data_IF_328112034275
#
_entry.id   IF_328112034275
#
_cell.length_a   1.000
_cell.length_b   1.000
_cell.length_c   1.000
_cell.angle_alpha   90.00
_cell.angle_beta   90.00
_cell.angle_gamma   90.00
#
_symmetry.space_group_name_H-M   'P 1'
#
loop_
_entity.id
_entity.type
_entity.pdbx_description
1 polymer ?
#
# COMPACT_ATOMS: atom_id res chain seq x y z
N UNK A 1 -11.90 -10.92 -2.68
CA UNK A 1 -11.16 -10.46 -1.87
C UNK A 1 -10.01 -10.77 -2.36
N UNK A 2 -9.25 -9.58 -3.35
CA UNK A 2 -7.94 -9.35 -3.55
C UNK A 2 -7.02 -8.43 -2.81
N UNK A 3 -5.92 -9.23 -1.99
CA UNK A 3 -5.33 -8.12 -1.19
C UNK A 3 -3.92 -7.84 -1.47
N UNK A 4 -3.20 -6.97 -2.00
CA UNK A 4 -2.41 -5.78 -2.12
C UNK A 4 -1.76 -5.39 -1.31
N UNK A 5 -0.23 -5.74 -1.09
CA UNK A 5 0.96 -4.84 -0.66
C UNK A 5 1.75 -3.38 -1.33
N UNK A 6 1.62 -2.64 -1.23
CA UNK A 6 2.15 -1.74 -1.81
C UNK A 6 3.64 -1.56 -0.86
N UNK A 7 5.30 -1.76 -1.09
CA UNK A 7 6.79 -1.73 -1.01
C UNK A 7 6.70 -0.60 -1.63
N UNK A 8 8.20 -0.46 -0.71
CA UNK A 8 9.36 0.86 -1.16
C UNK A 8 9.99 1.78 -0.34
N UNK A 9 10.62 2.24 -1.05
CA UNK A 9 11.36 3.29 0.08
C UNK A 9 10.72 4.36 0.89
N UNK A 10 11.05 4.63 1.98
CA UNK A 10 10.81 6.32 2.81
C UNK A 10 10.59 7.24 1.30
N UNK A 11 9.48 7.68 1.52
CA UNK A 11 9.50 9.23 0.70
C UNK A 11 9.53 8.90 -0.82
N UNK A 12 9.33 7.67 -1.41
CA UNK A 12 9.09 7.33 -2.53
C UNK A 12 7.78 7.95 -3.17
N UNK A 13 6.91 8.22 -2.65
CA UNK A 13 5.09 8.30 -2.69
C UNK A 13 4.58 7.28 -2.79
N UNK A 14 4.66 6.16 -1.84
CA UNK A 14 3.91 5.22 -1.42
C UNK A 14 2.64 5.50 -1.62
N UNK A 15 2.23 6.03 -0.56
CA UNK A 15 1.18 6.50 0.15
C UNK A 15 0.06 6.94 -0.83
N UNK A 16 1.03 8.23 -1.73
CA UNK A 16 0.10 8.91 -2.36
C UNK A 16 -0.39 8.34 -3.87
N UNK A 17 0.61 7.05 -4.29
CA UNK A 17 0.04 5.92 -5.04
C UNK A 17 -0.88 5.25 -4.81
N UNK A 18 -0.68 4.53 -3.36
CA UNK A 18 -2.23 3.95 -2.56
C UNK A 18 -3.24 4.27 -2.86
N UNK A 19 -3.50 5.46 -2.37
CA UNK A 19 -4.68 6.32 -2.09
C UNK A 19 -5.44 6.41 -3.73
N UNK A 20 -4.69 7.12 -4.66
CA UNK A 20 -4.95 7.19 -5.64
C UNK A 20 -5.60 5.77 -6.45
N UNK A 21 -4.84 4.95 -6.21
CA UNK A 21 -4.83 3.33 -6.57
C UNK A 21 -6.51 3.16 -6.49
N UNK A 22 -6.66 3.73 -4.97
CA UNK A 22 -8.05 3.17 -3.99
C UNK A 22 -8.98 3.90 -4.39
N UNK A 23 -8.89 5.32 -4.73
CA UNK A 23 -9.95 6.09 -5.84
C UNK A 23 -10.13 5.43 -7.13
N UNK A 24 -9.17 5.16 -7.71
CA UNK A 24 -9.30 4.58 -9.32
C UNK A 24 -9.85 3.32 -9.17
N UNK A 25 -9.81 2.20 -8.28
CA UNK A 25 -10.76 0.90 -7.99
C UNK A 25 -12.08 1.53 -7.12
N UNK A 26 -12.19 2.34 -6.83
CA UNK A 26 -13.70 2.49 -6.20
C UNK A 26 -14.35 3.30 -7.04
N UNK A 27 -13.96 4.30 -7.62
CA UNK A 27 -14.59 4.80 -9.07
C UNK A 27 -14.82 4.05 -9.70
N UNK A 28 -14.08 2.65 -10.38
CA UNK A 28 -14.73 1.39 -11.09
C UNK A 28 -15.69 0.49 -10.67
N UNK A 29 -16.26 0.95 -9.08
CA UNK A 29 -17.95 0.06 -8.47
C UNK A 29 -16.87 -0.64 -7.67
N UNK A 30 -15.57 -1.02 -7.15
CA UNK A 30 -15.66 -1.80 -6.46
C UNK A 30 -15.26 -1.36 -4.93
N UNK A 31 -15.04 -2.32 -4.28
CA UNK A 31 -15.15 -2.26 -2.55
C UNK A 31 -13.80 -2.31 -1.86
N UNK A 32 -13.20 -1.29 -1.69
CA UNK A 32 -11.88 -1.23 -1.31
C UNK A 32 -11.45 -0.85 0.36
N UNK A 33 -10.53 -1.15 0.91
CA UNK A 33 -9.71 -1.15 1.80
C UNK A 33 -8.88 -0.54 2.21
N UNK A 34 -8.19 0.21 2.82
CA UNK A 34 -6.68 0.90 2.75
C UNK A 34 -6.17 0.66 3.85
N UNK A 35 -5.80 -0.01 4.42
CA UNK A 35 -4.45 -0.25 5.63
C UNK A 35 -3.52 0.35 5.69
N UNK A 36 -3.25 1.37 6.26
CA UNK A 36 -1.55 1.92 6.45
C UNK A 36 -1.26 1.07 7.65
N UNK A 37 0.54 0.49 7.13
CA UNK A 37 1.58 -0.30 7.80
C UNK A 37 2.28 0.39 8.05
N UNK A 38 2.44 1.50 8.20
CA UNK A 38 3.47 2.62 8.80
C UNK A 38 3.07 3.38 10.03
N UNK A 39 4.53 2.94 10.84
CA UNK A 39 4.44 3.99 12.28
C UNK A 39 3.88 5.48 12.18
N UNK A 40 4.40 5.86 11.09
CA UNK A 40 3.48 7.31 10.94
C UNK A 40 2.40 7.82 10.71
N UNK A 41 1.43 6.14 10.29
CA UNK A 41 -0.11 6.55 10.29
C UNK A 41 -1.02 7.66 9.65
N UNK A 42 -0.28 8.27 8.64
CA UNK A 42 -0.82 8.88 7.70
C UNK A 42 -1.37 8.58 6.34
N UNK A 43 -1.33 7.13 5.87
CA UNK A 43 -1.11 6.51 4.61
C UNK A 43 -2.54 6.89 4.16
N UNK A 44 -3.79 7.17 4.84
CA UNK A 44 -5.22 7.35 4.97
C UNK A 44 -5.38 8.93 4.31
N UNK A 45 -4.70 9.62 4.94
CA UNK A 45 -4.95 11.06 5.44
C UNK A 45 -5.49 11.92 4.30
N UNK A 46 -5.55 11.52 2.63
CA UNK A 46 -5.72 11.97 1.64
C UNK A 46 -7.25 11.56 1.21
N UNK A 47 -7.37 10.43 1.88
CA UNK A 47 -8.78 9.38 1.80
C UNK A 47 -9.91 9.87 2.61
N UNK A 48 -9.28 10.86 3.73
CA UNK A 48 -10.14 11.23 5.00
C UNK A 48 -10.53 12.63 5.29
N UNK A 49 -10.14 13.28 3.77
CA UNK A 49 -10.17 14.93 3.40
C UNK A 49 -9.05 15.87 4.85
N UNK A 50 -7.92 14.84 5.02
CA UNK A 50 -7.17 15.66 5.98
C UNK A 50 -7.18 14.99 7.24
N UNK A 51 -8.26 14.52 7.48
CA UNK A 51 -8.57 14.11 8.84
C UNK A 51 -7.67 12.86 9.53
N UNK A 52 -7.27 13.16 10.64
CA UNK A 52 -6.12 12.00 11.01
C UNK A 52 -7.32 11.10 11.83
N UNK A 53 -7.00 9.85 11.05
CA UNK A 53 -7.68 8.58 11.66
C UNK A 53 -7.06 8.56 12.88
N UNK A 54 -7.45 7.70 13.95
CA UNK A 54 -6.57 7.45 15.23
C UNK A 54 -6.46 6.00 14.88
N UNK A 55 -4.96 5.83 15.55
CA UNK A 55 -4.38 4.48 14.64
C UNK A 55 -4.85 3.04 15.66
N UNK A 56 -5.32 2.30 15.45
CA UNK A 56 -5.71 0.76 15.91
C UNK A 56 -4.87 0.37 17.61
N UNK A 57 -3.12 0.70 17.40
CA UNK A 57 -2.77 0.59 18.53
C UNK A 57 -3.22 1.34 19.64
N UNK A 58 -3.35 2.88 19.39
CA UNK A 58 -3.64 4.08 19.97
C UNK A 58 -4.86 3.61 20.56
N UNK A 59 -5.89 2.85 19.88
CA UNK A 59 -6.97 2.82 20.41
C UNK A 59 -7.04 1.76 21.43
N UNK A 60 -6.28 0.73 21.23
CA UNK A 60 -6.32 -0.19 22.52
C UNK A 60 -5.08 0.05 23.60
N UNK A 61 -4.02 1.09 23.66
CA UNK A 61 -2.93 1.24 24.02
C UNK A 61 -3.65 2.32 25.42
N UNK A 62 -5.02 3.16 24.84
CA UNK A 62 -5.77 3.86 25.23
C UNK A 62 -7.04 3.25 26.37
N UNK A 63 -6.36 1.86 26.82
CA UNK A 63 -7.73 1.19 27.18
C UNK A 63 -8.72 0.90 26.80
N UNK A 64 -8.89 0.53 25.88
CA UNK A 64 -10.07 0.19 25.03
C UNK A 64 -9.96 -1.11 24.60
N UNK A 65 -10.50 -2.02 25.96
CA UNK A 65 -10.36 -3.71 25.76
C UNK A 65 -11.27 -4.57 24.37
N UNK A 66 -12.22 -3.47 24.14
CA UNK A 66 -13.15 -4.60 22.90
C UNK A 66 -13.59 -2.97 22.74
N UNK A 67 -12.83 -2.96 21.30
CA UNK A 67 -13.30 -2.14 20.06
C UNK A 67 -14.15 -2.41 19.29
N UNK A 68 -14.95 -1.72 18.95
CA UNK A 68 -15.71 -2.13 17.52
C UNK A 68 -14.73 -1.98 16.55
N UNK A 69 -15.86 -2.37 15.43
CA UNK A 69 -15.33 -2.09 13.64
C UNK A 69 -15.31 -0.31 13.38
N UNK A 70 -16.42 0.27 14.26
CA UNK A 70 -16.68 1.91 14.06
C UNK A 70 -15.63 2.66 14.64
N UNK A 71 -14.82 1.67 15.59
CA UNK A 71 -13.90 2.75 16.46
C UNK A 71 -12.51 2.60 15.16
N UNK A 72 -12.41 1.70 14.51
CA UNK A 72 -10.73 1.26 14.05
C UNK A 72 -11.10 1.11 12.46
N UNK A 73 -12.46 1.40 11.91
CA UNK A 73 -12.32 2.12 10.78
C UNK A 73 -13.32 3.12 10.14
N UNK A 74 -12.46 4.33 9.65
CA UNK A 74 -13.38 5.70 8.47
C UNK A 74 -13.55 5.08 7.37
N UNK A 75 -14.57 5.44 6.96
CA UNK A 75 -15.09 5.97 6.01
C UNK A 75 -14.11 7.25 5.09
N UNK A 76 -13.62 7.02 4.17
CA UNK A 76 -13.10 8.40 3.19
C UNK A 76 -13.90 8.45 2.01
N UNK A 77 -13.22 9.19 1.38
CA UNK A 77 -13.76 9.52 0.02
C UNK A 77 -14.02 8.37 -1.09
N UNK A 78 -15.27 8.36 -1.96
CA UNK A 78 -15.45 7.29 -2.76
C UNK A 78 -16.05 5.99 -1.45
N UNK A 79 -16.38 6.01 -0.56
CA UNK A 79 -16.92 5.33 0.29
C UNK A 79 -15.83 4.15 0.81
N UNK A 80 -14.27 4.58 0.54
CA UNK A 80 -13.51 3.60 1.09
C UNK A 80 -13.12 3.51 2.53
N UNK A 81 -13.03 2.31 2.73
CA UNK A 81 -12.50 2.09 4.10
C UNK A 81 -11.48 2.11 4.74
N UNK A 82 -11.40 2.87 5.78
CA UNK A 82 -9.61 3.19 6.19
C UNK A 82 -9.23 2.98 7.26
N UNK A 83 -8.45 2.05 7.54
CA UNK A 83 -7.85 2.32 8.74
C UNK A 83 -6.17 2.12 9.05
N UNK A 84 -5.65 2.45 10.10
CA UNK A 84 -4.03 2.47 10.41
C UNK A 84 -3.64 1.67 11.62
N UNK A 85 -2.77 0.85 11.13
CA UNK A 85 -2.01 0.17 12.47
C UNK A 85 -1.37 0.98 13.34
N UNK A 86 -0.69 2.12 12.71
CA UNK A 86 0.24 2.73 14.42
C UNK A 86 1.58 2.01 14.23
N UNK A 87 2.16 3.03 14.63
CA UNK A 87 3.36 2.48 15.58
C UNK A 87 3.44 2.67 17.58
N UNK A 88 4.64 2.35 17.72
CA UNK A 88 4.58 2.45 19.34
C UNK A 88 5.20 4.41 19.27
N UNK A 89 5.17 4.81 20.20
CA UNK A 89 5.80 6.04 20.85
C UNK A 89 7.38 5.71 19.65
N UNK A 90 7.52 6.80 18.95
CA UNK A 90 9.20 7.11 18.58
C UNK A 90 10.54 6.70 19.49
N UNK A 91 10.84 5.93 19.12
CA UNK A 91 12.21 5.45 20.58
C UNK A 91 11.50 4.45 21.23
N UNK A 92 10.69 4.03 21.49
CA UNK A 92 9.76 2.96 22.27
C UNK A 92 9.42 1.83 21.41
N UNK A 93 9.63 0.80 22.15
CA UNK A 93 8.83 -0.73 21.08
C UNK A 93 9.23 -1.19 20.45
N UNK A 94 8.46 -1.66 19.27
CA UNK A 94 9.06 -2.56 18.01
C UNK A 94 7.55 -2.06 16.71
N UNK A 95 8.21 -1.34 15.57
CA UNK A 95 6.53 -0.92 15.30
C UNK A 95 6.18 -2.38 14.27
N UNK A 96 6.99 -3.14 14.13
CA UNK A 96 6.50 -4.64 13.38
C UNK A 96 5.58 -5.72 14.58
N UNK A 97 6.32 -5.45 15.54
CA UNK A 97 5.35 -5.83 16.48
C UNK A 97 3.57 -5.19 16.39
N UNK A 98 3.66 -3.79 16.58
CA UNK A 98 2.65 -3.03 16.54
C UNK A 98 1.43 -3.28 15.15
N UNK A 99 2.10 -3.98 13.91
CA UNK A 99 1.08 -3.94 12.71
C UNK A 99 1.07 -5.61 13.20
N UNK A 100 1.54 -6.46 13.58
CA UNK A 100 1.49 -7.55 13.99
C UNK A 100 -0.33 -7.91 14.91
N UNK A 101 0.19 -6.94 16.20
CA UNK A 101 -1.16 -6.66 16.84
C UNK A 101 -2.30 -6.33 16.20
N UNK A 102 -2.43 -5.06 15.55
CA UNK A 102 -3.32 -4.64 14.59
C UNK A 102 -3.92 -5.65 14.16
N UNK A 103 -3.27 -6.52 12.96
CA UNK A 103 -3.59 -7.76 12.37
C UNK A 103 -4.76 -8.61 13.10
N UNK A 104 -4.03 -8.77 14.36
CA UNK A 104 -5.04 -9.68 15.44
C UNK A 104 -6.65 -9.12 15.36
N UNK A 105 -6.51 -7.96 16.07
CA UNK A 105 -7.63 -7.27 16.55
C UNK A 105 -8.34 -7.48 15.21
N UNK A 106 -8.10 -6.35 13.94
CA UNK A 106 -8.69 -6.64 13.03
C UNK A 106 -9.04 -8.05 12.14
N UNK A 107 -8.60 -9.38 12.64
CA UNK A 107 -9.29 -11.01 12.59
C UNK A 107 -10.14 -10.79 13.39
N UNK A 108 -10.02 -10.72 14.88
CA UNK A 108 -10.60 -11.01 15.91
C UNK A 108 -12.10 -10.36 15.69
N UNK A 109 -12.05 -9.22 14.97
CA UNK A 109 -13.00 -8.32 15.42
C UNK A 109 -14.01 -8.76 13.54
N UNK A 110 -13.01 -9.52 12.61
CA UNK A 110 -14.00 -9.82 11.14
C UNK A 110 -13.91 -9.14 10.53
N UNK A 111 -13.05 -8.53 10.59
CA UNK A 111 -13.32 -7.25 9.57
C UNK A 111 -13.52 -7.18 8.25
N UNK A 112 -12.63 -8.33 7.51
CA UNK A 112 -12.86 -8.67 6.21
C UNK A 112 -13.45 -9.11 6.00
N UNK A 113 -15.11 -10.28 7.09
CA UNK A 113 -15.61 -10.98 6.55
C UNK A 113 -16.85 -10.17 6.85
N UNK A 114 -16.87 -9.10 7.75
CA UNK A 114 -17.69 -8.01 7.94
C UNK A 114 -17.85 -6.75 6.92
N UNK A 115 -16.91 -6.27 6.43
CA UNK A 115 -16.85 -5.27 5.71
C UNK A 115 -17.08 -6.11 3.80
N UNK A 116 -16.03 -7.59 3.75
CA UNK A 116 -16.26 -7.63 2.23
C UNK A 116 -15.73 -6.81 1.15
N UNK A 117 -14.60 -5.91 1.33
CA UNK A 117 -14.03 -5.33 0.45
C UNK A 117 -13.40 -6.55 -0.97
N UNK A 118 -13.95 -6.08 -1.89
CA UNK A 118 -12.90 -6.79 -3.48
C UNK A 118 -11.59 -6.19 -2.71
N UNK A 119 -10.99 -5.62 -2.59
CA UNK A 119 -9.45 -5.11 -2.47
C UNK A 119 -9.39 -4.67 -1.47
N UNK A 120 -8.42 -5.14 -0.43
CA UNK A 120 -7.25 -5.09 0.28
C UNK A 120 -6.04 -4.38 -0.04
N UNK A 121 -5.91 -3.07 0.05
CA UNK A 121 -4.46 -2.33 -0.15
C UNK A 121 -3.59 -2.15 1.42
N UNK A 122 -2.64 -2.36 1.13
CA UNK A 122 -1.87 -2.22 2.22
C UNK A 122 -0.44 -1.66 2.18
N UNK A 123 -0.74 -0.27 2.28
CA UNK A 123 0.51 0.52 2.50
C UNK A 123 1.82 0.21 3.56
N UNK A 124 2.93 -0.32 3.08
CA UNK A 124 3.92 -1.14 3.99
C UNK A 124 4.90 -0.29 3.89
N UNK A 125 5.80 0.13 5.18
CA UNK A 125 7.12 0.33 5.15
C UNK A 125 7.94 -0.14 4.57
N UNK A 126 9.03 0.31 3.33
CA UNK A 126 9.94 -0.53 2.93
C UNK A 126 11.02 -0.70 2.98
N UNK A 127 11.48 0.47 3.96
CA UNK A 127 12.86 1.02 4.33
C UNK A 127 13.71 -0.42 5.28
N UNK A 128 12.97 -1.23 6.06
CA UNK A 128 12.86 -2.19 6.78
C UNK A 128 12.42 -3.04 6.63
N UNK A 129 12.59 -4.64 5.84
CA UNK A 129 12.06 -5.91 6.04
C UNK A 129 11.95 -6.54 7.22
N UNK A 130 11.75 -6.49 8.11
CA UNK A 130 11.97 -7.33 9.41
C UNK A 130 10.59 -8.23 9.82
N UNK A 131 10.86 -8.91 10.34
CA UNK A 131 9.32 -10.33 10.62
C UNK A 131 8.11 -9.61 10.51
N UNK A 132 8.45 -8.31 11.55
CA UNK A 132 7.27 -8.23 11.52
C UNK A 132 6.35 -6.87 10.39
N UNK A 133 6.90 -5.83 9.67
CA UNK A 133 6.84 -5.42 8.32
C UNK A 133 6.36 -6.36 7.37
N UNK A 134 6.97 -7.64 7.66
CA UNK A 134 6.89 -9.10 6.43
C UNK A 134 5.42 -9.33 6.94
N UNK A 135 4.94 -8.78 7.68
CA UNK A 135 3.39 -9.55 8.67
C UNK A 135 2.47 -9.42 7.30
N UNK A 136 2.06 -8.47 6.65
CA UNK A 136 1.38 -8.41 5.38
C UNK A 136 1.66 -9.57 4.54
N UNK A 137 3.07 -10.05 4.34
CA UNK A 137 3.45 -11.10 3.46
C UNK A 137 3.16 -12.45 4.34
N UNK A 138 2.55 -12.43 5.19
CA UNK A 138 2.78 -13.58 6.19
C UNK A 138 1.30 -14.58 6.56
N UNK A 139 0.73 -15.33 6.45
CA UNK A 139 -0.59 -16.02 6.49
C UNK A 139 -1.56 -15.60 6.10
N UNK A 140 -0.91 -15.12 4.48
CA UNK A 140 -2.00 -15.12 3.12
C UNK A 140 -2.59 -13.82 3.09
N UNK A 141 -2.28 -12.22 3.92
CA UNK A 141 -3.13 -11.26 4.42
C UNK A 141 -2.35 -10.37 2.73
N UNK A 142 -1.59 -10.66 2.03
CA UNK A 142 -1.31 -9.95 1.24
C UNK A 142 -0.63 -11.12 0.44
N UNK A 143 -1.86 -11.51 -1.21
CA UNK A 143 -0.67 -12.55 -1.87
C UNK A 143 -0.17 -11.93 -2.89
N UNK A 144 -0.63 -10.74 -3.19
CA UNK A 144 0.28 -9.96 -4.31
C UNK A 144 1.28 -8.56 -4.20
N UNK A 145 2.37 -8.54 -4.40
CA UNK A 145 3.13 -7.18 -3.90
C UNK A 145 3.24 -6.80 -5.34
N UNK A 146 3.52 -5.99 -4.97
CA UNK A 146 4.09 -4.61 -5.69
C UNK A 146 4.93 -3.71 -5.45
N UNK A 147 5.95 -2.90 -6.21
CA UNK A 147 6.97 -2.67 -5.43
C UNK A 147 7.05 -0.44 -6.37
N UNK A 148 7.15 0.08 -5.44
CA UNK A 148 7.06 1.84 -5.51
C UNK A 148 8.77 2.01 -5.67
N UNK A 149 9.51 2.33 -6.90
CA UNK A 149 10.67 2.78 -6.93
C UNK A 149 10.63 4.10 -8.14
N UNK A 150 11.85 4.02 -7.82
CA UNK A 150 12.70 5.64 -8.90
C UNK A 150 13.68 5.00 -9.38
N UNK A 151 14.41 5.55 -11.01
CA UNK A 151 16.01 5.74 -11.13
C UNK A 151 16.88 5.88 -9.94
N UNK A 152 16.67 6.49 -8.87
CA UNK A 152 17.55 6.98 -7.32
C UNK A 152 17.64 5.40 -6.97
N UNK A 153 19.34 5.91 -6.36
CA UNK A 153 20.33 4.67 -6.68
C UNK A 153 19.31 3.73 -5.47
N UNK A 154 19.14 4.41 -4.25
CA UNK A 154 18.88 4.03 -2.83
C UNK A 154 17.28 3.54 -3.22
N UNK A 155 16.61 4.07 -4.31
CA UNK A 155 15.08 3.76 -4.00
C UNK A 155 15.21 2.23 -4.75
N UNK A 156 16.16 2.03 -5.56
CA UNK A 156 16.43 0.62 -6.40
C UNK A 156 17.15 -0.24 -5.75
N UNK A 157 17.88 0.47 -4.55
CA UNK A 157 18.53 -0.78 -3.77
C UNK A 157 17.36 -1.17 -2.43
N UNK A 158 16.54 -0.24 -2.18
CA UNK A 158 15.55 -0.60 -1.44
C UNK A 158 14.60 -2.11 -1.89
N UNK A 159 14.47 -1.65 -3.36
CA UNK A 159 13.82 -2.62 -4.06
C UNK A 159 14.03 -3.48 -4.41
N UNK A 160 15.87 -3.98 -4.74
CA UNK A 160 15.89 -5.20 -4.92
C UNK A 160 16.14 -5.85 -3.24
N UNK A 161 16.33 -5.47 -2.25
CA UNK A 161 16.03 -5.63 -1.12
C UNK A 161 14.29 -6.37 -0.33
N UNK A 162 13.49 -5.52 -0.66
CA UNK A 162 12.02 -6.32 -0.59
C UNK A 162 11.91 -7.28 -1.71
N UNK A 163 12.41 -6.91 -3.36
CA UNK A 163 11.89 -8.65 -3.46
C UNK A 163 13.02 -9.56 -2.98
N UNK A 164 14.07 -9.42 -3.05
CA UNK A 164 14.74 -10.76 -2.42
C UNK A 164 13.96 -11.14 -1.33
N UNK A 165 13.41 -10.73 -0.11
CA UNK A 165 12.60 -10.80 1.08
C UNK A 165 11.00 -11.40 0.34
N UNK A 166 10.48 -10.89 -0.74
CA UNK A 166 9.27 -11.51 -1.19
C UNK A 166 9.20 -12.68 -1.86
N UNK A 167 10.78 -13.20 -2.24
CA UNK A 167 11.28 -14.11 -3.13
C UNK A 167 10.92 -15.46 -2.01
N UNK A 168 11.34 -15.06 -0.44
CA UNK A 168 11.24 -15.97 0.57
C UNK A 168 10.07 -16.75 1.02
N UNK A 169 9.14 -15.42 0.76
CA UNK A 169 7.79 -15.61 0.95
C UNK A 169 6.99 -16.50 -0.45
N UNK A 170 7.65 -16.40 -1.25
CA UNK A 170 7.01 -17.46 -2.80
C UNK A 170 7.29 -18.53 -2.21
N UNK A 171 8.12 -18.75 -1.96
CA UNK A 171 8.48 -20.09 -1.86
C UNK A 171 8.09 -21.05 -0.86
N UNK A 172 7.26 -20.00 0.24
CA UNK A 172 6.40 -20.34 1.00
C UNK A 172 4.92 -20.89 0.78
N UNK A 173 4.96 -19.84 -0.57
CA UNK A 173 3.65 -20.15 -0.96
C UNK A 173 2.74 -18.67 -0.39
N UNK A 174 3.19 -17.97 0.33
CA UNK A 174 2.58 -16.96 1.07
C UNK A 174 2.14 -15.25 -0.02
N UNK A 175 3.23 -15.27 -0.50
CA UNK A 175 3.29 -13.93 -0.98
C UNK A 175 3.55 -13.89 -2.42
N UNK A 176 3.90 -13.60 -3.70
CA UNK A 176 4.46 -13.29 -5.00
C UNK A 176 4.94 -11.33 -5.12
N UNK A 177 5.97 -11.15 -5.84
CA UNK A 177 5.88 -10.19 -6.59
C UNK A 177 5.10 -9.91 -8.12
N UNK A 178 4.28 -8.88 -7.90
CA UNK A 178 3.11 -8.84 -9.00
C UNK A 178 4.33 -7.83 -10.47
N UNK A 179 4.97 -7.18 -9.72
CA UNK A 179 5.72 -6.05 -10.37
C UNK A 179 6.10 -4.90 -9.89
N UNK A 180 7.14 -4.17 -10.43
CA UNK A 180 7.31 -2.69 -10.34
C UNK A 180 6.32 -1.42 -10.96
N UNK A 181 6.33 -0.54 -9.82
CA UNK A 181 5.60 0.65 -9.99
C UNK A 181 6.87 1.56 -10.12
N UNK A 182 7.09 2.26 -11.29
CA UNK A 182 7.78 3.73 -11.46
C UNK A 182 7.02 4.67 -11.10
N UNK A 183 7.62 5.34 -10.33
CA UNK A 183 7.52 6.81 -9.41
C UNK A 183 8.57 7.67 -9.89
N UNK A 184 8.50 8.11 -10.95
CA UNK A 184 9.62 8.85 -11.61
C UNK A 184 10.05 10.18 -10.73
N UNK A 185 11.22 10.31 -10.90
CA UNK A 185 12.34 11.13 -9.86
C UNK A 185 12.81 12.47 -11.04
N UNK A 186 12.94 12.00 -12.42
CA UNK A 186 13.41 12.41 -13.52
C UNK A 186 14.99 12.41 -13.31
N UNK A 187 15.43 11.19 -13.29
CA UNK A 187 16.79 10.89 -12.91
C UNK A 187 17.11 10.65 -14.48
N UNK A 188 18.69 10.81 -15.00
CA UNK A 188 18.48 10.45 -16.58
C UNK A 188 18.69 9.39 -16.52
N UNK A 189 18.42 9.05 -17.79
CA UNK A 189 17.43 7.01 -18.09
C UNK A 189 17.14 6.65 -16.80
N UNK A 190 16.10 6.97 -16.26
CA UNK A 190 15.79 6.16 -14.87
C UNK A 190 14.69 5.64 -15.78
N UNK A 191 14.16 5.41 -17.13
CA UNK A 191 12.87 4.23 -17.38
C UNK A 191 13.70 3.18 -18.00
N UNK A 192 15.23 3.66 -17.88
CA UNK A 192 15.95 1.83 -18.67
C UNK A 192 16.54 1.56 -17.41
N UNK A 193 17.12 2.19 -16.13
CA UNK A 193 17.18 1.98 -15.00
C UNK A 193 16.58 0.95 -14.06
N UNK A 194 15.00 1.47 -13.93
CA UNK A 194 14.15 0.59 -13.40
C UNK A 194 13.77 -0.47 -14.27
N UNK A 195 13.71 -0.44 -15.70
CA UNK A 195 13.62 -1.87 -16.54
C UNK A 195 14.41 -2.57 -16.05
N UNK A 196 16.27 -2.12 -16.31
CA UNK A 196 17.03 -2.87 -15.91
C UNK A 196 16.88 -3.94 -14.66
N UNK A 197 16.43 -2.96 -13.52
CA UNK A 197 16.64 -3.64 -12.04
C UNK A 197 15.16 -4.21 -12.15
N UNK A 198 14.39 -4.34 -12.64
CA UNK A 198 12.96 -5.16 -13.15
C UNK A 198 13.49 -6.63 -13.39
N UNK A 199 14.68 -6.65 -14.70
CA UNK A 199 14.73 -7.82 -15.29
C UNK A 199 15.86 -8.34 -14.40
N UNK A 200 16.85 -8.06 -13.99
CA UNK A 200 17.46 -8.31 -12.55
C UNK A 200 16.88 -9.17 -11.36
N UNK A 201 15.62 -9.13 -10.57
CA UNK A 201 15.15 -8.91 -9.71
C UNK A 201 13.73 -10.25 -10.29
N UNK A 202 13.29 -10.35 -11.94
CA UNK A 202 13.04 -11.57 -12.09
C UNK A 202 11.65 -10.87 -12.31
N UNK A 203 11.16 -9.37 -12.49
CA UNK A 203 10.06 -9.09 -12.38
C UNK A 203 9.76 -7.84 -14.01
N UNK A 204 8.80 -7.26 -13.77
CA UNK A 204 8.52 -6.01 -14.62
C UNK A 204 7.76 -4.87 -14.36
N UNK A 205 8.22 -3.79 -15.04
CA UNK A 205 7.61 -2.39 -14.82
C UNK A 205 6.29 -2.69 -15.46
N UNK A 206 5.17 -2.44 -14.25
CA UNK A 206 3.62 -2.32 -14.69
C UNK A 206 3.22 -1.27 -15.13
N UNK A 207 3.72 -0.34 -14.40
CA UNK A 207 3.08 1.10 -14.65
C UNK A 207 4.32 2.32 -14.47
N UNK A 208 4.55 3.51 -14.82
CA UNK A 208 5.37 4.30 -14.66
C UNK A 208 4.22 5.36 -14.59
N UNK A 209 4.39 6.20 -13.51
CA UNK A 209 4.22 7.50 -13.10
C UNK A 209 5.12 8.55 -13.29
N UNK A 210 4.29 9.90 -13.74
CA UNK A 210 5.45 11.09 -14.63
C UNK A 210 5.10 11.57 -12.96
N UNK A 211 6.32 12.15 -12.35
CA UNK A 211 6.37 13.64 -12.02
C UNK A 211 5.46 14.70 -12.35
N UNK A 212 4.46 15.00 -11.56
CA UNK A 212 3.40 15.93 -11.92
C UNK A 212 3.28 16.80 -10.90
N UNK A 213 3.06 18.16 -10.81
CA UNK A 213 3.01 19.23 -9.74
C UNK A 213 1.74 19.35 -9.55
N UNK A 214 0.64 18.47 -9.80
CA UNK A 214 -0.93 18.11 -9.53
C UNK A 214 -0.82 17.10 -8.48
N UNK A 215 0.02 16.97 -8.26
CA UNK A 215 0.03 15.89 -7.03
C UNK A 215 0.36 16.71 -6.03
N UNK A 216 1.59 17.21 -5.67
CA UNK A 216 1.61 18.51 -4.70
C UNK A 216 0.55 19.28 -4.37
N UNK A 217 0.04 19.54 -5.40
CA UNK A 217 -1.35 21.02 -5.41
C UNK A 217 -2.41 19.83 -4.58
N UNK A 218 -2.92 18.40 -5.26
CA UNK A 218 -3.84 18.34 -4.51
C UNK A 218 -3.59 17.73 -3.26
N UNK A 219 -2.75 17.06 -2.88
CA UNK A 219 -2.53 16.80 -1.19
C UNK A 219 -2.03 17.90 -0.24
N UNK A 220 -1.70 19.28 -1.05
CA UNK A 220 -2.22 20.36 -0.32
C UNK A 220 -3.33 20.57 -0.05
N UNK A 221 -4.60 20.33 -0.35
CA UNK A 221 -5.80 20.26 -0.36
C UNK A 221 -5.87 18.65 0.45
N UNK A 222 -5.42 17.86 0.79
CA UNK A 222 -5.52 16.50 1.29
C UNK A 222 -6.53 15.43 0.60
N UNK A 223 -5.97 16.17 -1.18
CA UNK A 223 -6.97 15.17 -2.36
C UNK A 223 -6.19 14.50 -2.65
N UNK A 224 -6.45 13.52 -3.00
CA UNK A 224 -6.25 12.92 -4.20
C UNK A 224 -6.50 13.21 -5.96
N UNK A 225 -5.24 12.73 -6.36
CA UNK A 225 -4.96 13.54 -7.67
C UNK A 225 -6.21 13.02 -8.66
N UNK A 226 -6.91 11.49 -8.08
CA UNK A 226 -7.75 10.50 -8.34
C UNK A 226 -9.34 11.12 -8.18
N UNK A 227 -9.58 11.92 -7.32
CA UNK A 227 -10.83 13.23 -7.11
C UNK A 227 -10.44 14.35 -7.73
N UNK A 228 -9.17 14.93 -7.83
CA UNK A 228 -8.96 16.25 -7.89
C UNK A 228 -8.95 16.83 -9.50
N UNK A 229 -8.64 16.10 -9.87
CA UNK A 229 -8.03 16.33 -11.36
C UNK A 229 -8.30 14.88 -12.11
N UNK A 230 -8.47 15.05 -13.11
CA UNK A 230 -8.85 13.65 -13.61
C UNK A 230 -8.14 13.92 -15.53
N UNK A 231 -8.05 15.21 -15.20
CA UNK A 231 -6.95 15.24 -17.17
C UNK A 231 -5.70 15.28 -17.08
N UNK A 232 -4.59 15.42 -15.87
CA UNK A 232 -3.36 14.82 -15.77
C UNK A 232 -2.51 13.57 -16.22
N UNK A 233 -1.56 13.70 -16.82
CA UNK A 233 -0.51 12.41 -16.77
C UNK A 233 -0.15 11.31 -15.83
N UNK A 234 -0.34 12.17 -14.37
CA UNK A 234 -0.07 11.54 -13.41
C UNK A 234 -1.89 10.34 -12.73
N UNK A 235 -3.06 11.08 -13.32
CA UNK A 235 -4.18 10.18 -13.71
C UNK A 235 -4.39 9.27 -14.46
N UNK A 236 -3.64 9.82 -15.81
CA UNK A 236 -3.44 8.44 -16.81
C UNK A 236 -2.93 7.15 -16.26
N UNK A 237 -1.65 7.34 -15.32
CA UNK A 237 -0.68 6.41 -15.19
C UNK A 237 -1.43 5.99 -13.91
N UNK A 238 -1.66 6.59 -12.99
CA UNK A 238 -2.81 6.05 -12.19
C UNK A 238 -3.66 4.76 -12.99
N UNK A 239 -4.82 5.28 -13.58
CA UNK A 239 -5.77 4.59 -14.22
C UNK A 239 -5.29 3.52 -15.10
N UNK A 240 -4.80 3.59 -15.35
CA UNK A 240 -3.97 2.51 -16.23
C UNK A 240 -3.31 1.46 -14.90
N UNK A 241 -2.72 1.65 -14.10
CA UNK A 241 -2.32 0.81 -12.84
C UNK A 241 -3.23 0.01 -12.71
N UNK A 242 -4.27 0.94 -12.18
CA UNK A 242 -5.43 -0.11 -11.57
C UNK A 242 -6.30 -1.11 -12.73
N UNK A 243 -6.20 -0.30 -13.87
CA UNK A 243 -6.96 -1.81 -15.07
C UNK A 243 -6.03 -2.47 -15.26
N UNK A 244 -4.05 -2.34 -15.19
CA UNK A 244 -3.63 -3.59 -15.16
C UNK A 244 -3.73 -4.45 -13.99
N UNK A 245 -4.07 -3.89 -12.48
CA UNK A 245 -4.18 -4.85 -11.37
C UNK A 245 -5.75 -5.65 -11.62
N UNK A 246 -6.37 -5.15 -12.03
CA UNK A 246 -8.04 -5.71 -12.14
C UNK A 246 -7.66 -6.83 -12.94
N UNK A 247 -7.14 -6.47 -14.39
CA UNK A 247 -6.89 -7.64 -15.50
C UNK A 247 -6.02 -8.73 -14.81
N UNK A 248 -4.72 -8.17 -14.35
CA UNK A 248 -3.76 -9.73 -13.82
C UNK A 248 -5.00 -10.35 -12.71
N UNK A 249 -5.57 -9.96 -12.04
CA UNK A 249 -6.44 -10.60 -10.82
C UNK A 249 -6.73 -11.80 -11.52
N UNK A 250 -7.46 -12.73 -12.59
CA UNK A 250 -7.77 -13.35 -12.82
C UNK A 250 -7.12 -15.22 -12.11
N UNK A 251 -7.75 -15.97 -11.49
CA UNK A 251 -6.54 -16.65 -10.75
C UNK A 251 -5.85 -17.40 -11.36
N UNK A 252 -4.61 -17.90 -11.44
CA UNK A 252 -4.14 -18.96 -11.63
C UNK A 252 -3.80 -19.69 -10.11
N UNK A 253 -4.84 -20.77 -10.65
CA UNK A 253 -4.52 -21.95 -9.45
C UNK A 253 -3.21 -21.90 -8.97
N UNK A 254 -2.75 -21.78 -7.69
CA UNK A 254 -2.22 -22.39 -6.67
C UNK A 254 -2.15 -23.91 -6.59
N UNK A 255 -1.39 -24.76 -6.73
CA UNK A 255 -1.19 -25.66 -5.87
C UNK A 255 -1.86 -25.99 -4.42
N UNK A 256 -2.47 -26.60 -3.60
CA UNK A 256 -2.48 -26.72 -2.78
C UNK A 256 -1.82 -27.19 -1.68
#
# INVERSE_FOLDING_TARGET
>A
MRRIALYGKGGIGKSTTTSNLSVMLAKQGYRVMQIGCDPKADSTRMLTGGKKIRPILEIISSGNKNPSLDDLITTGDCGIFCAECGGPTPGVGCAGRGIISAFEILDKLKAFETIRPDFVLYDVLGDVVCGGFAMPLRKGYAREVYIVTSGEMMSMYAASNIATAVAQFTLMGYARLCGIIQNSRNVADEDRLVSDLAQEIGSTVVARIPRDPVVQESEAQFLTVAVGDEGSPYYDAIRCLAQHIIRSGKPHSFPL
#
